data_IF_574208092819
#
_entry.id   IF_574208092819
#
_cell.length_a   1.000
_cell.length_b   1.000
_cell.length_c   1.000
_cell.angle_alpha   90.00
_cell.angle_beta   90.00
_cell.angle_gamma   90.00
#
_symmetry.space_group_name_H-M   'P 1'
#
loop_
_entity.id
_entity.type
_entity.pdbx_description
1 polymer ?
#
# COMPACT_ATOMS: atom_id res chain seq x y z
N UNK A 1 -8.50 -19.09 -8.88
CA UNK A 1 -8.72 -19.93 -7.92
C UNK A 1 -8.18 -19.67 -6.74
N UNK A 2 -8.93 -18.61 -6.10
CA UNK A 2 -8.61 -18.13 -4.88
C UNK A 2 -8.34 -18.31 -3.43
N UNK A 3 -7.24 -18.91 -3.46
CA UNK A 3 -6.69 -19.13 -2.18
C UNK A 3 -6.19 -18.13 -1.74
N UNK A 4 -6.63 -17.25 -0.29
CA UNK A 4 -5.67 -16.66 -0.08
C UNK A 4 -5.57 -16.88 1.99
N UNK A 5 -4.39 -16.16 2.83
CA UNK A 5 -5.03 -15.86 4.50
C UNK A 5 -4.29 -14.43 4.10
N UNK A 6 -4.59 -14.25 5.25
CA UNK A 6 -3.60 -12.65 5.88
C UNK A 6 -3.36 -12.28 7.35
N UNK A 7 -2.09 -12.95 7.44
CA UNK A 7 -1.66 -11.77 8.88
C UNK A 7 -1.43 -10.54 9.18
N UNK A 8 -1.91 -10.69 10.09
CA UNK A 8 -1.81 -8.81 10.81
C UNK A 8 -1.27 -8.54 12.10
N UNK A 9 -0.24 -8.11 12.10
CA UNK A 9 0.63 -7.31 12.93
C UNK A 9 0.51 -6.24 13.67
N UNK A 10 0.39 -5.80 15.19
CA UNK A 10 0.34 -4.76 15.70
C UNK A 10 1.82 -4.20 16.02
N UNK A 11 2.94 -3.58 15.48
CA UNK A 11 4.04 -3.16 16.21
C UNK A 11 4.16 -2.38 17.22
N UNK A 12 2.93 -1.74 18.08
CA UNK A 12 3.40 -1.33 19.45
C UNK A 12 3.26 0.50 18.61
N UNK A 13 3.05 1.14 20.21
CA UNK A 13 3.68 2.56 20.05
C UNK A 13 4.42 2.62 19.94
N UNK A 14 5.33 2.23 20.80
CA UNK A 14 6.84 2.77 21.14
C UNK A 14 7.74 2.39 19.88
N UNK A 15 7.94 1.77 19.17
CA UNK A 15 8.42 1.14 17.97
C UNK A 15 7.96 1.99 16.54
N UNK A 16 6.43 2.10 16.83
CA UNK A 16 5.75 2.77 15.26
C UNK A 16 6.37 4.33 15.52
N UNK A 17 6.59 5.04 16.92
CA UNK A 17 7.19 6.68 17.37
C UNK A 17 8.68 6.21 16.66
N UNK A 18 9.08 5.65 16.69
CA UNK A 18 10.69 5.17 16.65
C UNK A 18 10.51 5.48 15.54
N UNK A 19 9.69 4.73 14.46
CA UNK A 19 10.00 4.70 13.00
C UNK A 19 9.63 6.01 12.63
N UNK A 20 8.40 6.66 12.82
CA UNK A 20 8.17 7.80 11.99
C UNK A 20 9.22 9.11 12.74
N UNK A 21 9.56 9.08 14.03
CA UNK A 21 11.12 9.88 14.27
C UNK A 21 12.38 9.66 13.18
N UNK A 22 12.62 8.58 12.88
CA UNK A 22 13.55 8.18 12.37
C UNK A 22 13.64 8.62 10.51
N UNK A 23 12.08 8.21 10.37
CA UNK A 23 11.92 9.06 9.12
C UNK A 23 12.07 10.02 8.45
N UNK A 24 11.57 11.22 9.35
CA UNK A 24 11.40 12.15 9.67
C UNK A 24 12.65 12.76 10.17
N UNK A 25 13.63 12.54 10.88
CA UNK A 25 15.20 12.86 11.34
C UNK A 25 15.90 12.55 9.87
N UNK A 26 15.45 11.89 8.98
CA UNK A 26 16.76 11.60 7.69
C UNK A 26 15.70 12.15 6.31
N UNK A 27 14.78 12.79 6.68
CA UNK A 27 13.75 13.07 5.38
C UNK A 27 13.93 12.30 4.78
N UNK A 28 13.23 10.75 4.95
CA UNK A 28 12.61 9.95 4.38
C UNK A 28 10.99 9.75 4.57
N UNK A 29 10.96 9.72 3.33
CA UNK A 29 8.93 9.47 3.55
C UNK A 29 8.61 8.21 4.55
N UNK A 30 7.55 7.97 5.43
CA UNK A 30 7.43 6.84 5.93
C UNK A 30 7.38 5.67 5.19
N UNK A 31 6.72 5.61 3.97
CA UNK A 31 6.30 4.68 3.15
C UNK A 31 7.86 3.95 2.72
N UNK A 32 9.08 4.63 2.21
CA UNK A 32 10.33 4.60 1.82
C UNK A 32 10.75 4.01 3.06
N UNK A 33 10.30 4.67 4.01
CA UNK A 33 11.45 3.74 5.36
C UNK A 33 10.65 1.98 5.44
N UNK A 34 9.26 2.01 5.47
CA UNK A 34 8.50 0.55 5.63
C UNK A 34 9.11 0.06 4.69
N UNK A 35 9.12 0.41 3.11
CA UNK A 35 9.28 -0.28 2.10
C UNK A 35 10.74 -0.78 2.27
N UNK A 36 11.74 -0.20 2.72
CA UNK A 36 13.12 -0.61 3.03
C UNK A 36 13.04 -1.79 3.62
N UNK A 37 12.56 -2.20 5.01
CA UNK A 37 12.26 -3.04 5.84
C UNK A 37 11.64 -3.96 5.49
N UNK A 38 11.19 -3.83 4.16
CA UNK A 38 10.46 -4.83 3.66
C UNK A 38 11.35 -5.42 2.73
N UNK A 39 12.45 -4.76 2.08
CA UNK A 39 13.47 -5.48 0.90
C UNK A 39 14.13 -6.42 2.02
N UNK A 40 14.63 -5.75 3.17
CA UNK A 40 15.32 -6.57 4.32
C UNK A 40 15.08 -8.01 4.32
N UNK A 41 13.15 -7.83 5.01
CA UNK A 41 12.73 -8.87 4.99
C UNK A 41 12.50 -10.15 4.18
N UNK A 42 12.62 -9.47 2.64
CA UNK A 42 12.54 -10.46 1.62
C UNK A 42 13.95 -11.11 1.41
N UNK A 43 15.05 -10.09 1.43
CA UNK A 43 16.51 -10.71 1.37
C UNK A 43 16.78 -11.72 2.52
N UNK A 44 16.51 -11.70 3.82
CA UNK A 44 16.30 -12.44 4.48
C UNK A 44 15.82 -13.85 4.70
N UNK A 45 14.50 -13.49 4.05
CA UNK A 45 13.79 -14.83 3.38
C UNK A 45 13.97 -15.71 2.22
N UNK A 46 14.70 -14.98 1.68
CA UNK A 46 15.12 -15.18 0.43
C UNK A 46 16.54 -16.23 0.19
N UNK A 47 16.83 -16.19 1.29
CA UNK A 47 18.30 -16.79 1.87
C UNK A 47 19.83 -15.74 1.00
N UNK A 48 19.46 -14.36 1.51
CA UNK A 48 20.41 -13.05 0.81
C UNK A 48 20.31 -13.23 -0.89
N UNK A 49 19.21 -13.15 -1.57
CA UNK A 49 18.89 -12.64 -3.07
C UNK A 49 18.77 -11.06 -2.96
N UNK A 50 19.92 -10.44 -3.97
CA UNK A 50 20.55 -9.12 -3.74
C UNK A 50 19.83 -8.55 -5.34
N UNK A 51 18.76 -9.06 -5.91
CA UNK A 51 18.30 -8.87 -7.02
C UNK A 51 16.64 -8.66 -6.90
N UNK A 52 16.12 -7.50 -6.09
CA UNK A 52 14.81 -8.25 -5.46
C UNK A 52 13.59 -7.10 -6.57
N UNK A 53 12.82 -7.66 -6.78
CA UNK A 53 11.71 -6.51 -7.86
C UNK A 53 9.87 -6.75 -7.17
N UNK A 54 9.72 -5.83 -6.59
CA UNK A 54 8.29 -5.85 -5.97
C UNK A 54 7.48 -4.95 -7.06
N UNK A 55 5.98 -5.57 -6.43
CA UNK A 55 5.15 -4.65 -7.28
C UNK A 55 4.55 -3.48 -6.02
N UNK A 56 4.49 -2.36 -6.45
CA UNK A 56 4.05 -1.12 -5.64
C UNK A 56 2.85 -0.96 -5.99
N UNK A 57 1.46 -0.52 -5.74
CA UNK A 57 0.51 -0.02 -5.95
C UNK A 57 -0.02 1.36 -6.18
N UNK A 58 -0.19 2.29 -7.09
CA UNK A 58 0.02 3.58 -7.07
C UNK A 58 -1.35 3.88 -7.42
N UNK A 59 -2.46 5.16 -6.71
CA UNK A 59 -3.58 5.48 -6.79
C UNK A 59 -3.11 6.61 -7.87
N UNK A 60 -2.95 6.26 -9.23
CA UNK A 60 -3.28 7.36 -10.25
C UNK A 60 -3.49 7.88 -10.38
N UNK A 61 -4.83 8.98 -9.69
CA UNK A 61 -5.23 9.92 -9.24
C UNK A 61 -4.57 11.22 -9.87
N UNK A 62 -3.65 11.53 -11.15
CA UNK A 62 -2.63 12.39 -10.67
C UNK A 62 -3.58 14.08 -10.87
N UNK A 63 -4.45 14.02 -11.65
CA UNK A 63 -5.21 15.49 -11.69
C UNK A 63 -6.33 15.10 -10.90
N UNK A 64 -6.66 17.20 -9.98
CA UNK A 64 -7.22 16.42 -9.05
C UNK A 64 -8.95 16.21 -9.63
N UNK A 65 -9.40 16.81 -10.98
CA UNK A 65 -10.54 16.28 -11.50
C UNK A 65 -11.01 14.38 -11.38
N UNK A 66 -9.50 13.81 -11.44
CA UNK A 66 -10.09 12.00 -11.04
C UNK A 66 -10.14 11.83 -9.47
N UNK A 67 -9.84 12.90 -8.80
CA UNK A 67 -9.93 12.31 -7.40
C UNK A 67 -11.56 11.72 -6.84
N UNK A 68 -12.57 12.41 -7.95
CA UNK A 68 -14.34 12.34 -7.14
C UNK A 68 -14.71 11.50 -8.46
N UNK A 69 -13.98 10.73 -9.27
CA UNK A 69 -14.04 10.04 -10.10
C UNK A 69 -14.41 8.73 -9.53
N UNK A 70 -15.46 7.53 -9.80
CA UNK A 70 -15.25 5.94 -9.43
C UNK A 70 -15.19 4.91 -10.69
N UNK A 71 -13.95 4.46 -10.58
CA UNK A 71 -13.00 3.96 -11.37
C UNK A 71 -12.02 3.71 -11.00
N UNK A 72 -11.36 2.62 -12.01
CA UNK A 72 -9.69 1.99 -11.70
C UNK A 72 -8.96 2.64 -12.54
N UNK A 73 -8.01 3.50 -11.06
CA UNK A 73 -7.19 4.17 -11.63
C UNK A 73 -6.03 3.88 -10.77
N UNK A 74 -5.78 2.66 -9.53
CA UNK A 74 -4.76 1.68 -9.51
C UNK A 74 -3.80 1.20 -10.94
N UNK A 75 -3.14 1.57 -10.93
CA UNK A 75 -1.44 1.28 -11.50
C UNK A 75 -0.41 0.26 -10.62
N UNK A 76 -0.01 -0.44 -11.29
CA UNK A 76 1.17 -1.19 -10.66
C UNK A 76 2.72 -0.64 -11.23
N UNK A 77 3.38 -0.66 -10.07
CA UNK A 77 4.92 0.09 -10.46
C UNK A 77 5.85 -0.81 -9.72
N UNK A 78 6.69 -1.30 -11.10
CA UNK A 78 7.75 -2.47 -10.65
C UNK A 78 9.36 -1.81 -9.88
N UNK A 79 9.17 -2.03 -8.73
CA UNK A 79 10.57 -1.56 -8.28
C UNK A 79 11.44 -2.48 -7.69
N UNK A 80 12.51 -2.25 -8.57
CA UNK A 80 13.72 -3.13 -8.44
C UNK A 80 15.19 -2.11 -7.98
N UNK A 81 15.00 -3.42 -6.76
CA UNK A 81 15.84 -2.81 -5.75
C UNK A 81 17.57 -3.75 -5.68
N UNK A 82 18.64 -4.02 -6.48
CA UNK A 82 19.93 -4.15 -5.73
C UNK A 82 20.44 -4.20 -4.32
N UNK A 83 20.06 -4.91 -4.09
CA UNK A 83 20.98 -5.03 -2.43
C UNK A 83 22.41 -5.58 -2.32
N UNK A 84 22.91 -4.33 -1.34
CA UNK A 84 24.21 -4.90 -0.52
C UNK A 84 24.42 -5.24 0.54
N UNK A 85 24.87 -6.50 0.91
CA UNK A 85 24.66 -6.94 1.98
C UNK A 85 25.33 -5.50 3.32
N UNK A 86 26.28 -4.89 2.33
CA UNK A 86 26.99 -4.11 3.39
C UNK A 86 26.63 -2.88 3.44
N UNK A 87 25.76 -2.93 3.26
CA UNK A 87 25.16 -1.32 3.80
C UNK A 87 24.52 -1.21 4.90
N UNK A 88 24.76 -0.21 5.24
CA UNK A 88 23.97 -0.07 6.88
C UNK A 88 22.54 0.18 6.52
N UNK A 89 21.69 0.07 7.44
CA UNK A 89 20.24 0.63 7.22
C UNK A 89 19.96 2.23 6.48
N UNK A 90 21.06 3.04 7.10
CA UNK A 90 20.81 4.26 6.55
C UNK A 90 21.01 4.17 4.78
N UNK A 91 21.84 3.78 4.43
CA UNK A 91 22.46 3.77 2.97
C UNK A 91 21.04 3.13 2.56
N UNK A 92 20.72 1.98 2.69
CA UNK A 92 19.74 1.09 2.00
C UNK A 92 18.39 2.08 2.12
N UNK A 93 18.06 2.76 3.21
CA UNK A 93 16.68 3.45 3.50
C UNK A 93 16.73 4.74 2.31
N UNK A 94 18.30 5.25 2.40
CA UNK A 94 18.25 6.20 1.24
C UNK A 94 18.10 5.77 -0.10
N UNK A 95 18.74 4.79 -0.68
CA UNK A 95 19.02 4.14 -1.69
C UNK A 95 17.66 3.92 -2.49
N UNK A 96 16.58 2.90 -1.85
CA UNK A 96 15.40 2.54 -1.80
C UNK A 96 14.68 3.88 -2.04
N UNK A 97 14.58 5.29 -1.24
CA UNK A 97 14.52 6.47 -1.20
C UNK A 97 14.42 7.07 -2.56
N UNK A 98 15.44 6.85 -3.26
CA UNK A 98 15.79 7.62 -4.26
C UNK A 98 15.61 6.94 -5.98
N UNK A 99 15.38 5.32 -5.61
CA UNK A 99 14.90 4.51 -6.12
C UNK A 99 13.16 4.73 -6.68
N UNK A 100 12.38 4.59 -5.68
CA UNK A 100 11.19 5.35 -5.22
C UNK A 100 10.85 5.98 -6.26
N UNK A 101 11.22 7.33 -5.78
CA UNK A 101 11.04 8.99 -6.25
C UNK A 101 11.68 8.70 -8.03
N UNK A 102 12.49 8.10 -8.27
CA UNK A 102 12.81 7.94 -9.88
C UNK A 102 11.95 7.21 -10.58
N UNK A 103 11.39 6.01 -9.83
CA UNK A 103 10.16 5.43 -10.71
C UNK A 103 8.84 5.98 -10.33
N UNK A 104 8.40 6.52 -9.57
CA UNK A 104 7.37 7.63 -9.92
C UNK A 104 7.02 8.60 -11.02
N UNK A 105 8.46 8.85 -11.34
CA UNK A 105 8.69 9.87 -12.60
C UNK A 105 7.74 8.46 -13.78
N UNK A 106 7.63 7.30 -13.86
CA UNK A 106 6.68 6.59 -14.54
C UNK A 106 5.57 5.98 -14.33
N UNK A 107 5.12 6.73 -13.05
CA UNK A 107 3.93 5.72 -12.35
C UNK A 107 2.57 5.68 -13.65
N UNK A 108 2.77 6.49 -14.02
CA UNK A 108 1.34 6.60 -15.35
C UNK A 108 1.50 5.79 -16.66
N UNK A 109 3.10 5.18 -16.50
CA UNK A 109 3.11 4.13 -17.75
C UNK A 109 2.53 2.79 -17.23
N UNK A 110 1.39 2.15 -17.87
CA UNK A 110 0.88 1.07 -17.43
C UNK A 110 1.64 -0.46 -17.83
N UNK A 111 1.77 -1.15 -16.55
CA UNK A 111 2.33 -2.49 -16.01
C UNK A 111 2.48 -3.14 -17.65
N UNK A 112 1.39 -3.47 -18.12
CA UNK A 112 1.19 -4.32 -18.97
C UNK A 112 1.82 -3.82 -20.46
N UNK A 113 2.21 -2.60 -20.68
CA UNK A 113 2.90 -2.26 -21.75
C UNK A 113 4.35 -2.92 -21.39
N UNK A 114 4.92 -2.54 -20.10
CA UNK A 114 6.64 -3.00 -19.82
C UNK A 114 6.14 -4.36 -20.34
N UNK A 115 5.45 -5.11 -19.36
CA UNK A 115 5.49 -6.56 -19.76
C UNK A 115 5.45 -7.12 -21.34
N UNK A 116 4.47 -6.34 -21.99
CA UNK A 116 4.66 -6.58 -23.51
C UNK A 116 6.23 -6.88 -24.35
N UNK A 117 6.58 -5.15 -23.74
CA UNK A 117 8.24 -5.82 -23.84
C UNK A 117 9.25 -6.43 -23.86
N UNK A 118 8.91 -6.90 -22.31
CA UNK A 118 9.69 -7.88 -22.07
C UNK A 118 9.07 -9.29 -21.86
N UNK A 119 8.83 -9.73 -22.94
CA UNK A 119 8.20 -11.41 -23.40
C UNK A 119 9.07 -12.36 -22.77
N UNK A 120 10.17 -12.51 -23.07
CA UNK A 120 11.40 -13.36 -23.09
C UNK A 120 11.59 -13.37 -20.99
N UNK A 121 10.85 -12.72 -20.27
CA UNK A 121 11.16 -13.11 -18.91
C UNK A 121 10.62 -14.18 -18.23
N UNK A 122 10.76 -14.95 -18.23
CA UNK A 122 10.19 -16.22 -17.95
C UNK A 122 9.37 -16.64 -16.98
N UNK A 123 10.07 -15.42 -16.34
CA UNK A 123 9.23 -15.07 -14.79
C UNK A 123 8.66 -14.32 -14.71
N UNK A 124 7.73 -13.42 -14.29
CA UNK A 124 8.29 -11.62 -14.01
C UNK A 124 8.28 -11.92 -12.97
N UNK A 125 9.78 -11.52 -12.56
CA UNK A 125 10.38 -11.38 -10.89
C UNK A 125 9.60 -10.51 -10.08
N UNK A 126 8.27 -9.81 -10.34
CA UNK A 126 7.94 -8.46 -9.87
C UNK A 126 6.45 -9.30 -9.36
N UNK A 127 5.86 -10.06 -9.42
CA UNK A 127 4.36 -10.14 -9.58
C UNK A 127 3.71 -11.11 -8.60
N UNK A 128 4.51 -11.95 -7.83
CA UNK A 128 4.22 -12.52 -6.81
C UNK A 128 3.97 -11.58 -5.75
N UNK A 129 4.77 -10.30 -5.36
CA UNK A 129 4.89 -10.09 -4.05
C UNK A 129 4.65 -8.34 -4.40
N UNK A 130 3.40 -8.18 -3.71
CA UNK A 130 3.65 -6.60 -3.59
C UNK A 130 3.78 -5.90 -2.54
N UNK A 131 3.63 -4.51 -2.17
CA UNK A 131 3.87 -3.50 -1.12
C UNK A 131 3.27 -2.22 -1.49
N UNK A 132 1.89 -2.18 -0.38
CA UNK A 132 1.49 -1.11 -0.47
C UNK A 132 1.27 -0.28 1.06
N UNK A 133 1.66 1.14 1.26
CA UNK A 133 1.54 1.67 2.55
C UNK A 133 0.07 2.64 2.70
N UNK A 134 -0.74 2.32 3.75
CA UNK A 134 -1.82 2.75 3.90
C UNK A 134 -1.22 4.04 5.25
N UNK A 135 -0.94 5.48 5.26
CA UNK A 135 -0.90 6.38 6.11
C UNK A 135 -2.66 6.58 5.99
N UNK A 136 -3.49 6.07 6.94
CA UNK A 136 -4.43 7.05 7.76
C UNK A 136 -3.99 8.23 8.33
N UNK A 137 -4.10 9.90 8.34
CA UNK A 137 -4.37 10.43 8.94
C UNK A 137 -5.61 10.06 9.56
N UNK A 138 -6.33 9.71 10.29
CA UNK A 138 -7.37 9.66 11.04
C UNK A 138 -7.62 11.48 11.83
N UNK A 139 -8.17 12.40 10.56
CA UNK A 139 -8.94 13.15 11.37
C UNK A 139 -10.16 12.65 11.69
N UNK A 140 -10.67 12.75 12.50
CA UNK A 140 -12.04 12.24 12.91
C UNK A 140 -12.89 13.40 12.40
N UNK A 141 -12.83 13.22 11.41
CA UNK A 141 -14.13 14.04 10.40
C UNK A 141 -14.67 13.05 9.68
N UNK A 142 -15.62 12.65 10.91
CA UNK A 142 -17.12 12.04 10.06
C UNK A 142 -17.69 13.18 8.95
N UNK A 143 -17.25 13.14 8.00
CA UNK A 143 -18.00 13.62 7.27
C UNK A 143 -19.45 12.66 6.64
N UNK A 144 -20.58 12.69 7.89
CA UNK A 144 -21.58 12.13 7.13
C UNK A 144 -21.89 12.27 6.34
N UNK A 145 -22.29 11.50 5.45
CA UNK A 145 -23.50 11.92 3.72
C UNK A 145 -24.45 11.37 4.20
N UNK A 146 -25.19 12.22 4.07
CA UNK A 146 -26.59 12.03 4.20
C UNK A 146 -27.22 12.02 3.11
N UNK A 147 -27.88 10.34 2.74
CA UNK A 147 -28.66 9.91 2.10
C UNK A 147 -30.10 9.77 2.17
N UNK A 148 -31.15 10.97 2.26
CA UNK A 148 -32.45 10.62 2.53
C UNK A 148 -32.38 10.52 4.11
N UNK A 149 -33.25 9.67 4.95
CA UNK A 149 -32.99 8.62 6.17
C UNK A 149 -31.84 7.92 6.24
N UNK A 150 -31.08 7.71 5.42
CA UNK A 150 -29.93 6.52 5.78
C UNK A 150 -28.72 7.54 5.96
N UNK A 151 -27.57 7.14 6.38
CA UNK A 151 -26.52 7.79 7.22
C UNK A 151 -25.42 6.81 5.97
N UNK A 152 -24.29 7.57 6.11
CA UNK A 152 -23.24 6.61 5.09
C UNK A 152 -21.94 7.34 5.26
N UNK A 153 -21.40 6.51 6.06
CA UNK A 153 -19.80 6.71 6.66
C UNK A 153 -18.96 6.17 5.97
N UNK A 154 -17.60 6.39 5.61
CA UNK A 154 -16.74 5.92 5.16
C UNK A 154 -15.87 5.36 6.81
N UNK A 155 -16.14 3.78 6.64
CA UNK A 155 -15.21 2.81 7.92
C UNK A 155 -14.52 2.35 7.28
N UNK A 156 -13.03 2.09 7.48
CA UNK A 156 -11.86 1.23 6.86
C UNK A 156 -12.39 -0.06 7.59
N UNK A 157 -13.22 -0.95 6.96
CA UNK A 157 -13.24 -2.59 7.26
C UNK A 157 -12.07 -3.42 6.97
N UNK A 158 -11.60 -4.31 8.14
CA UNK A 158 -11.26 -5.53 8.35
C UNK A 158 -11.77 -6.46 8.11
N UNK A 159 -11.08 -7.24 7.16
CA UNK A 159 -12.18 -8.59 6.61
C UNK A 159 -11.23 -9.80 7.85
N UNK A 160 -12.00 -10.70 8.87
CA UNK A 160 -11.26 -11.48 9.14
C UNK A 160 -11.16 -12.75 8.85
N UNK A 161 -10.43 -13.73 8.05
CA UNK A 161 -10.84 -15.15 7.25
C UNK A 161 -9.54 -16.03 8.34
N UNK A 162 -10.70 -16.88 8.84
CA UNK A 162 -9.35 -18.13 9.99
C UNK A 162 -8.38 -17.34 10.79
N UNK A 163 -8.85 -16.63 11.71
CA UNK A 163 -7.80 -16.16 12.60
C UNK A 163 -6.89 -15.17 12.08
N UNK A 164 -7.37 -14.42 10.75
CA UNK A 164 -6.08 -13.10 10.06
C UNK A 164 -6.71 -11.92 9.75
N UNK A 165 -6.42 -10.85 10.33
CA UNK A 165 -7.18 -9.70 9.22
C UNK A 165 -6.77 -9.27 8.19
N UNK A 166 -7.63 -8.89 7.62
CA UNK A 166 -7.22 -8.24 6.12
C UNK A 166 -7.67 -7.18 6.44
N UNK A 167 -6.62 -5.87 6.45
CA UNK A 167 -7.06 -4.22 6.43
C UNK A 167 -6.84 -4.40 4.91
N UNK A 168 -8.17 -4.04 4.20
CA UNK A 168 -8.36 -3.46 2.75
C UNK A 168 -8.31 -1.93 2.95
N UNK A 169 -7.34 -1.66 2.27
CA UNK A 169 -6.90 0.35 1.90
C UNK A 169 -7.89 0.59 0.36
N UNK A 170 -8.82 -0.33 0.21
CA UNK A 170 -9.37 0.07 -0.90
C UNK A 170 -10.87 0.99 -1.22
N UNK A 171 -10.27 1.85 -1.20
CA UNK A 171 -11.76 3.37 -1.32
C UNK A 171 -13.19 3.34 -0.98
N UNK A 172 -13.84 2.20 -0.79
CA UNK A 172 -15.54 2.49 -0.40
C UNK A 172 -15.89 1.27 0.74
N UNK A 173 -16.36 1.51 1.75
CA UNK A 173 -16.97 0.65 2.57
C UNK A 173 -18.45 1.48 3.05
N UNK A 174 -19.62 0.55 1.99
CA UNK A 174 -21.29 1.63 2.11
C UNK A 174 -21.47 0.83 3.15
N UNK A 175 -22.11 1.28 4.44
CA UNK A 175 -23.11 0.65 5.67
C UNK A 175 -24.25 1.49 5.23
N UNK A 176 -25.20 1.00 4.61
CA UNK A 176 -26.74 1.52 5.18
C UNK A 176 -26.91 0.61 6.42
N UNK A 177 -26.79 1.98 7.11
CA UNK A 177 -28.14 2.02 8.39
C UNK A 177 -29.59 2.10 8.23
N UNK A 178 -30.55 1.52 7.72
CA UNK A 178 -31.97 1.95 8.27
C UNK A 178 -32.60 2.07 9.23
N UNK A 179 -32.57 2.71 9.69
CA UNK A 179 -33.61 3.03 11.32
C UNK A 179 -35.07 2.89 11.54
N UNK A 180 -34.83 1.46 11.95
CA UNK A 180 -36.26 0.43 12.23
C UNK A 180 -37.21 1.30 13.17
N UNK A 181 -37.21 2.47 14.00
CA UNK A 181 -37.86 3.52 14.37
C UNK A 181 -38.57 4.46 13.51
N UNK A 182 -38.35 4.07 12.79
CA UNK A 182 -39.30 5.07 11.33
C UNK A 182 -40.28 4.31 11.39
N UNK A 183 -41.32 3.20 11.69
CA UNK A 183 -42.80 2.52 11.04
C UNK A 183 -43.42 2.83 12.63
N UNK A 184 -43.76 4.20 12.41
CA UNK A 184 -45.20 4.44 13.19
C UNK A 184 -46.07 4.34 12.29
N UNK A 185 -47.17 3.05 11.87
CA UNK A 185 -48.25 2.74 11.55
C UNK A 185 -48.84 1.37 12.41
#
# INVERSE_FOLDING_TARGET
TGRGTSLSFDFGLDLSHHFLLYASSNNIKHQHLALATYFIFLFKLTNGEKDLCIAMNIDNRYRDELKSIIGLFENVVPLRCQLDPHWSFHQLTKNVHQTTINSMKYSYFPLQRILNQHSNVSKPVFVGISFDFLSSMTTIDNELIMIGDSQLSSIPFTMNNNGNQIKYKNDFSLLIRHDLHVNQL
#
